data_IF_143409123046
#
_entry.id   IF_143409123046
#
_cell.length_a   1.000
_cell.length_b   1.000
_cell.length_c   1.000
_cell.angle_alpha   90.00
_cell.angle_beta   90.00
_cell.angle_gamma   90.00
#
_symmetry.space_group_name_H-M   'P 1'
#
loop_
_entity.id
_entity.type
_entity.pdbx_description
1 polymer ?
#
# COMPACT_ATOMS: atom_id res chain seq x y z
N UNK A 1 8.78 -14.05 12.31
CA UNK A 1 8.67 -14.15 13.79
C UNK A 1 7.47 -14.72 14.53
N UNK A 2 7.23 -15.55 13.99
CA UNK A 2 5.45 -15.97 14.17
C UNK A 2 6.24 -17.62 14.13
N UNK A 3 5.89 -18.23 15.01
CA UNK A 3 6.62 -19.90 15.02
C UNK A 3 5.62 -20.76 14.29
N UNK A 4 4.22 -19.98 13.68
CA UNK A 4 3.17 -20.46 12.92
C UNK A 4 3.76 -20.95 11.38
N UNK A 5 3.82 -22.31 11.17
CA UNK A 5 3.76 -23.24 9.47
C UNK A 5 3.26 -21.54 8.65
N UNK A 6 4.65 -21.01 7.90
CA UNK A 6 4.27 -20.37 6.70
C UNK A 6 3.45 -21.29 5.28
N UNK A 7 2.78 -20.49 4.31
CA UNK A 7 2.63 -21.36 3.58
C UNK A 7 2.51 -19.45 2.32
N UNK A 8 3.18 -19.64 1.30
CA UNK A 8 3.30 -18.52 0.46
C UNK A 8 1.97 -19.09 -0.99
N UNK A 9 1.12 -17.89 -1.12
CA UNK A 9 0.90 -18.30 -2.33
C UNK A 9 1.36 -16.75 -3.07
N UNK A 10 0.94 -17.83 -4.77
CA UNK A 10 1.43 -16.41 -6.21
C UNK A 10 0.31 -15.09 -5.58
N UNK A 11 1.10 -13.85 -5.52
CA UNK A 11 0.46 -12.44 -5.59
C UNK A 11 -0.79 -12.29 -6.46
N UNK A 12 -1.92 -12.35 -5.91
CA UNK A 12 -3.74 -12.26 -5.94
C UNK A 12 -4.12 -13.54 -6.96
N UNK A 13 -3.21 -14.88 -7.02
CA UNK A 13 -3.52 -15.68 -7.43
C UNK A 13 -4.55 -16.74 -7.01
N UNK A 14 -5.77 -16.55 -7.06
CA UNK A 14 -6.76 -17.44 -5.83
C UNK A 14 -6.57 -19.01 -6.27
N UNK A 15 -6.06 -19.37 -7.27
CA UNK A 15 -5.83 -21.09 -7.99
C UNK A 15 -4.69 -21.49 -6.77
N UNK A 16 -3.69 -20.39 -6.45
CA UNK A 16 -2.22 -20.42 -5.74
C UNK A 16 -2.84 -20.75 -4.20
N UNK A 17 -3.92 -19.64 -3.53
CA UNK A 17 -4.19 -19.15 -2.70
C UNK A 17 -4.96 -20.94 -1.96
N UNK A 18 -5.98 -21.47 -2.93
CA UNK A 18 -6.68 -22.58 -2.82
C UNK A 18 -5.46 -23.75 -2.41
N UNK A 19 -4.80 -24.21 -2.82
CA UNK A 19 -3.57 -25.04 -3.10
C UNK A 19 -2.86 -25.00 -1.45
N UNK A 20 -2.85 -23.65 -1.43
CA UNK A 20 -2.48 -23.65 -0.07
C UNK A 20 -3.07 -23.81 1.26
N UNK A 21 -4.17 -23.43 0.94
CA UNK A 21 -5.47 -23.76 1.92
C UNK A 21 -5.72 -25.05 2.27
N UNK A 22 -6.07 -25.87 0.84
CA UNK A 22 -5.75 -27.59 1.00
C UNK A 22 -4.73 -28.10 1.94
N UNK A 23 -3.51 -27.18 2.31
CA UNK A 23 -2.17 -28.53 2.89
C UNK A 23 -2.75 -27.68 3.99
N UNK A 24 -2.80 -26.25 4.18
CA UNK A 24 -3.27 -26.09 5.26
C UNK A 24 -3.57 -26.91 6.14
N UNK A 25 -5.31 -26.83 5.90
CA UNK A 25 -6.29 -27.68 5.85
C UNK A 25 -5.99 -29.22 6.41
N UNK A 26 -5.14 -29.37 5.70
CA UNK A 26 -4.66 -31.28 6.23
C UNK A 26 -3.39 -31.00 7.47
N UNK A 27 -2.73 -29.99 7.36
CA UNK A 27 -2.13 -29.67 8.17
C UNK A 27 -2.25 -29.82 10.06
N UNK A 28 -3.92 -28.26 10.19
CA UNK A 28 -4.18 -28.43 10.91
C UNK A 28 -5.48 -29.06 11.84
N UNK A 29 -5.53 -30.07 10.83
CA UNK A 29 -6.44 -31.38 11.01
C UNK A 29 -5.59 -32.37 12.29
N UNK A 30 -3.83 -32.12 11.91
CA UNK A 30 -3.34 -32.88 12.72
C UNK A 30 -2.86 -32.45 14.03
N UNK A 31 -3.06 -30.99 14.16
CA UNK A 31 -2.25 -29.99 14.99
C UNK A 31 -3.25 -29.83 15.67
N UNK A 32 -4.76 -29.64 15.49
CA UNK A 32 -5.05 -28.54 16.48
C UNK A 32 -5.40 -27.34 16.24
N UNK A 33 -4.68 -26.65 15.30
CA UNK A 33 -4.32 -25.14 15.18
C UNK A 33 -5.68 -24.54 14.03
N UNK A 34 -5.52 -23.34 13.94
CA UNK A 34 -6.33 -22.44 13.45
C UNK A 34 -5.58 -22.07 11.91
N UNK A 35 -6.34 -21.81 10.62
CA UNK A 35 -5.62 -20.83 9.44
C UNK A 35 -6.05 -19.57 9.82
N UNK A 36 -4.69 -18.56 9.48
CA UNK A 36 -4.75 -17.35 9.35
C UNK A 36 -4.62 -16.72 7.94
N UNK A 37 -5.13 -16.52 7.08
CA UNK A 37 -4.95 -15.52 5.87
C UNK A 37 -4.69 -14.56 6.14
N UNK A 38 -3.07 -14.03 5.37
CA UNK A 38 -2.97 -12.67 5.13
C UNK A 38 -2.86 -11.81 4.10
N UNK A 39 -3.40 -10.60 3.70
CA UNK A 39 -3.22 -9.91 2.73
C UNK A 39 -3.48 -8.40 2.88
N UNK A 40 -2.70 -8.04 1.97
CA UNK A 40 -3.10 -5.99 2.01
C UNK A 40 -4.44 -6.02 0.98
N UNK A 41 -4.81 -4.88 2.05
CA UNK A 41 -6.33 -4.72 0.62
C UNK A 41 -5.60 -3.65 -0.45
N UNK A 42 -4.82 -2.77 -0.52
CA UNK A 42 -3.86 -2.16 -1.13
C UNK A 42 -2.57 -2.55 -1.14
N UNK A 43 -1.72 -3.06 -2.14
CA UNK A 43 -0.98 -3.22 -1.54
C UNK A 43 0.18 -1.87 -2.30
N UNK A 44 0.95 -1.64 -1.43
CA UNK A 44 1.22 -0.20 -1.04
C UNK A 44 2.63 -0.15 -2.47
N UNK A 45 3.11 -0.65 -3.40
CA UNK A 45 4.00 -0.96 -4.21
C UNK A 45 3.68 -0.70 -5.59
N UNK A 46 3.04 -1.47 -5.72
CA UNK A 46 2.06 -1.77 -7.40
C UNK A 46 0.63 -1.43 -7.45
N UNK A 47 0.30 -0.85 -6.28
CA UNK A 47 -0.82 0.12 -6.31
C UNK A 47 -2.54 -0.78 -6.85
N UNK A 48 -2.00 -1.93 -6.75
CA UNK A 48 -3.40 -2.98 -7.28
C UNK A 48 -3.97 -3.35 -5.70
N UNK A 49 -4.70 -3.67 -5.66
CA UNK A 49 -5.79 -4.45 -4.85
C UNK A 49 -6.01 -5.74 -4.78
N UNK A 50 -5.88 -6.32 -3.07
CA UNK A 50 -6.04 -7.20 -2.63
C UNK A 50 -7.46 -8.12 -3.00
N UNK A 51 -7.57 -9.42 -3.83
CA UNK A 51 -8.84 -9.60 -4.42
C UNK A 51 -9.98 -10.46 -2.89
N UNK A 52 -10.29 -9.45 -2.26
CA UNK A 52 -11.40 -9.82 -1.03
C UNK A 52 -12.29 -10.14 -1.23
N UNK A 53 -12.93 -9.87 -1.82
CA UNK A 53 -14.69 -10.54 -2.90
C UNK A 53 -13.59 -12.34 -2.76
N UNK A 54 -13.00 -12.53 -3.85
CA UNK A 54 -12.56 -13.93 -4.28
C UNK A 54 -12.02 -14.49 -2.89
N UNK A 55 -11.03 -13.91 -2.26
CA UNK A 55 -10.64 -14.31 -1.44
C UNK A 55 -11.80 -14.90 0.01
N UNK A 56 -12.63 -13.91 0.47
CA UNK A 56 -13.84 -14.00 1.52
C UNK A 56 -14.52 -15.06 0.85
N UNK A 57 -14.80 -15.34 -0.91
CA UNK A 57 -15.66 -16.50 -1.19
C UNK A 57 -15.23 -17.88 -0.56
N UNK A 58 -13.87 -17.89 -0.80
CA UNK A 58 -13.27 -19.51 -0.46
C UNK A 58 -13.71 -19.95 1.29
N UNK A 59 -13.94 -18.55 2.48
CA UNK A 59 -14.45 -19.06 3.11
C UNK A 59 -15.51 -19.67 3.36
N UNK A 60 -16.71 -20.14 2.42
CA UNK A 60 -17.53 -21.26 2.00
C UNK A 60 -17.29 -23.03 2.29
N UNK A 61 -15.72 -22.61 1.57
CA UNK A 61 -15.12 -24.14 1.58
C UNK A 61 -14.21 -24.66 2.46
N UNK A 62 -13.54 -22.90 3.46
CA UNK A 62 -12.30 -23.50 4.04
C UNK A 62 -12.36 -22.61 4.83
N UNK A 63 -12.15 -23.25 6.43
CA UNK A 63 -12.21 -22.72 7.84
C UNK A 63 -11.04 -21.94 8.01
N UNK A 64 -11.16 -20.75 7.74
CA UNK A 64 -9.43 -19.86 8.37
C UNK A 64 -10.31 -18.27 8.76
N UNK A 65 -9.22 -17.63 8.99
CA UNK A 65 -9.46 -16.08 9.65
C UNK A 65 -8.90 -15.16 8.91
N UNK A 66 -9.11 -14.09 8.29
CA UNK A 66 -8.69 -13.51 7.04
C UNK A 66 -8.05 -11.85 8.04
N UNK A 67 -7.12 -11.74 7.84
CA UNK A 67 -6.13 -10.22 7.92
C UNK A 67 -5.96 -9.52 7.23
N UNK A 68 -6.59 -8.47 7.06
CA UNK A 68 -6.38 -7.21 5.54
C UNK A 68 -5.71 -6.22 6.31
N UNK A 69 -4.25 -6.17 5.83
CA UNK A 69 -3.24 -4.83 6.26
C UNK A 69 -4.01 -4.24 5.05
N UNK A 70 -4.63 -2.84 5.84
CA UNK A 70 -5.79 -1.80 5.07
C UNK A 70 -5.30 -0.23 4.95
N UNK A 71 -3.89 -0.43 5.60
CA UNK A 71 -3.13 0.53 5.71
C UNK A 71 -2.94 2.08 4.83
N UNK A 72 -3.03 1.23 3.13
CA UNK A 72 -3.12 1.89 2.22
C UNK A 72 -4.79 2.31 1.75
N UNK A 73 -5.85 1.64 2.04
CA UNK A 73 -6.69 1.34 1.75
C UNK A 73 -7.52 1.99 2.87
N UNK A 74 -7.56 2.41 4.02
CA UNK A 74 -8.29 3.29 5.04
C UNK A 74 -8.03 4.68 5.12
N UNK A 75 -9.05 5.19 4.88
CA UNK A 75 -9.25 6.73 4.25
C UNK A 75 -9.27 7.46 2.81
N UNK A 76 -9.52 6.49 2.19
CA UNK A 76 -9.18 6.55 0.77
C UNK A 76 -9.72 5.66 -0.30
N UNK A 77 -10.41 4.23 0.01
CA UNK A 77 -10.97 3.16 -0.73
C UNK A 77 -12.38 2.72 -0.19
N UNK A 78 -13.08 2.84 -0.98
CA UNK A 78 -14.85 2.71 -0.31
C UNK A 78 -15.57 4.01 -0.97
N UNK A 79 -16.68 3.77 -0.24
CA UNK A 79 -17.77 4.78 -0.43
C UNK A 79 -17.10 6.11 0.61
N UNK A 80 -17.53 5.40 1.99
CA UNK A 80 -16.82 6.18 2.87
C UNK A 80 -15.59 6.34 3.31
N UNK A 81 -14.82 5.69 2.77
CA UNK A 81 -13.40 5.98 2.97
C UNK A 81 -13.38 4.83 4.29
N UNK A 82 -13.82 3.89 4.50
CA UNK A 82 -14.00 2.79 5.93
C UNK A 82 -12.58 1.94 5.20
N UNK A 83 -12.12 1.36 3.68
CA UNK A 83 -11.29 1.15 3.46
C UNK A 83 -11.63 -0.57 2.24
N UNK A 84 -10.78 -0.80 2.12
CA UNK A 84 -10.79 -2.12 0.63
C UNK A 84 -12.06 -3.14 1.34
N UNK A 85 -12.54 -3.51 2.20
CA UNK A 85 -13.27 -3.99 2.62
C UNK A 85 -14.94 -3.48 2.50
N UNK A 86 -15.17 -2.13 2.41
CA UNK A 86 -16.43 -1.59 2.28
C UNK A 86 -15.91 -1.63 0.63
N UNK A 87 -15.03 -1.22 -0.18
CA UNK A 87 -14.95 -0.94 -1.59
C UNK A 87 -15.48 -2.48 -2.74
N UNK A 88 -15.33 -3.66 -1.71
CA UNK A 88 -15.60 -4.74 -2.15
C UNK A 88 -16.72 -5.18 -1.65
N UNK A 89 -17.48 -4.82 -0.84
CA UNK A 89 -18.98 -5.34 0.03
C UNK A 89 -18.81 -6.63 0.72
N UNK A 90 -17.87 -6.45 1.42
CA UNK A 90 -17.45 -7.70 1.94
C UNK A 90 -16.55 -7.29 3.46
N UNK A 91 -16.78 -6.27 4.16
CA UNK A 91 -16.22 -5.89 5.23
C UNK A 91 -16.60 -6.47 6.35
N UNK A 92 -18.09 -7.03 6.38
CA UNK A 92 -18.27 -8.25 7.06
C UNK A 92 -17.18 -9.16 7.47
N UNK A 93 -17.17 -9.84 6.38
CA UNK A 93 -16.36 -10.92 5.97
C UNK A 93 -14.88 -11.28 6.40
N UNK A 94 -14.43 -9.97 6.96
CA UNK A 94 -13.05 -9.41 7.09
C UNK A 94 -13.01 -9.84 9.06
N UNK A 95 -12.32 -10.65 9.05
CA UNK A 95 -12.25 -11.11 11.02
C UNK A 95 -10.77 -9.70 11.00
N UNK A 96 -9.88 -9.28 11.13
CA UNK A 96 -8.91 -8.73 11.51
C UNK A 96 -8.80 -7.34 10.29
N UNK A 97 -9.10 -6.11 10.77
CA UNK A 97 -8.37 -5.06 9.84
C UNK A 97 -7.42 -4.82 10.22
N UNK A 98 -5.94 -4.50 9.88
CA UNK A 98 -5.07 -3.38 10.58
C UNK A 98 -5.15 -2.45 9.35
N UNK A 99 -4.80 -1.16 10.51
CA UNK A 99 -4.58 0.26 10.03
C UNK A 99 -3.43 0.87 10.49
N UNK A 100 -3.58 2.42 10.07
CA UNK A 100 -2.32 3.05 10.57
C UNK A 100 -2.81 3.89 10.39
N UNK A 101 -2.03 5.50 11.29
CA UNK A 101 -2.66 7.08 11.60
C UNK A 101 -1.24 7.42 10.20
N UNK A 102 -0.42 6.71 10.27
CA UNK A 102 0.74 7.33 9.45
C UNK A 102 0.39 7.28 7.76
N UNK A 103 -0.85 7.73 7.38
CA UNK A 103 -1.46 7.84 6.07
C UNK A 103 -1.93 8.50 5.78
N UNK A 104 -2.86 8.01 5.35
CA UNK A 104 -4.30 9.35 5.13
C UNK A 104 -4.66 9.88 6.51
N UNK A 105 -4.24 9.67 7.85
CA UNK A 105 -4.76 10.72 9.24
C UNK A 105 -3.56 10.97 9.82
N UNK A 106 -2.50 10.99 8.95
CA UNK A 106 -1.33 12.25 8.89
C UNK A 106 -1.12 12.05 10.39
N UNK A 107 -0.89 11.25 10.87
CA UNK A 107 -0.25 10.92 12.70
C UNK A 107 0.83 9.57 13.18
N UNK A 108 0.30 9.09 13.91
CA UNK A 108 1.37 8.47 14.33
C UNK A 108 0.27 7.14 15.22
N UNK A 109 1.25 5.99 14.88
CA UNK A 109 0.16 4.56 15.77
C UNK A 109 -0.70 3.66 14.72
N UNK A 110 -1.11 3.05 15.40
CA UNK A 110 -1.79 2.25 14.43
C UNK A 110 -3.18 1.60 14.95
N UNK A 111 -4.58 1.03 14.59
CA UNK A 111 -5.12 0.50 15.17
C UNK A 111 -5.11 -1.45 14.13
N UNK A 112 -6.06 -2.11 15.69
CA UNK A 112 -6.74 -3.12 14.56
C UNK A 112 -7.87 -3.28 15.62
N UNK A 113 -8.92 -3.13 14.17
CA UNK A 113 -10.27 -3.47 14.27
C UNK A 113 -10.69 -5.06 13.99
N UNK A 114 -11.53 -5.53 15.73
CA UNK A 114 -12.05 -7.37 15.04
C UNK A 114 -12.70 -7.56 16.35
N UNK A 115 -13.28 -8.67 16.36
CA UNK A 115 -14.22 -8.78 17.35
C UNK A 115 -13.83 -9.00 19.15
N UNK A 116 -14.46 -8.79 20.26
CA UNK A 116 -14.38 -8.72 21.59
C UNK A 116 -13.15 -9.40 21.84
N UNK A 117 -13.33 -10.42 21.52
CA UNK A 117 -12.59 -11.54 21.99
C UNK A 117 -11.00 -11.42 21.50
N UNK A 118 -11.24 -11.39 20.44
CA UNK A 118 -10.02 -11.53 19.83
C UNK A 118 -8.82 -9.75 19.84
N UNK A 119 -9.61 -9.08 20.44
CA UNK A 119 -8.97 -7.50 20.84
C UNK A 119 -8.71 -7.77 22.15
N UNK A 120 -9.36 -8.53 23.16
CA UNK A 120 -9.10 -9.05 24.84
C UNK A 120 -8.07 -9.58 24.32
N UNK A 121 -7.78 -10.88 23.49
CA UNK A 121 -6.77 -11.53 23.38
C UNK A 121 -5.61 -10.78 23.30
N UNK A 122 -5.28 -10.34 22.06
CA UNK A 122 -4.44 -8.75 21.90
C UNK A 122 -3.85 -8.05 22.91
N UNK A 123 -5.00 -7.59 23.68
CA UNK A 123 -4.41 -6.47 25.09
C UNK A 123 -3.55 -7.54 26.03
N UNK A 124 -3.65 -8.68 25.89
CA UNK A 124 -2.78 -9.33 27.31
C UNK A 124 -2.27 -10.16 26.84
N UNK A 125 -1.69 -10.31 25.35
CA UNK A 125 -0.93 -11.32 24.76
C UNK A 125 -0.28 -10.84 23.86
N UNK A 126 -0.45 -9.44 23.38
CA UNK A 126 0.62 -9.06 21.98
C UNK A 126 1.27 -8.16 23.24
N UNK A 127 2.91 -8.17 22.84
CA UNK A 127 4.00 -7.96 23.68
C UNK A 127 4.08 -5.89 23.03
N UNK A 128 3.64 -5.81 22.13
CA UNK A 128 3.97 -4.18 21.58
C UNK A 128 2.83 -3.52 22.05
N UNK A 129 1.68 -4.06 22.85
CA UNK A 129 0.58 -3.52 24.31
C UNK A 129 1.38 -3.81 24.74
N UNK A 130 1.45 -4.66 25.63
CA UNK A 130 1.77 -4.50 26.84
C UNK A 130 3.42 -3.90 27.45
N UNK A 131 4.27 -3.65 26.70
CA UNK A 131 5.76 -2.86 26.67
C UNK A 131 5.79 -1.73 25.98
N UNK A 132 4.90 -1.51 24.91
CA UNK A 132 4.98 0.13 24.36
C UNK A 132 3.97 1.12 25.39
N UNK A 133 4.47 2.28 25.63
CA UNK A 133 3.69 3.16 26.23
C UNK A 133 2.17 4.18 24.78
N UNK A 134 1.80 4.21 25.65
CA UNK A 134 -0.09 4.72 25.02
C UNK A 134 0.51 5.57 24.11
N UNK A 135 -0.26 6.13 23.10
CA UNK A 135 -0.44 7.67 22.43
C UNK A 135 -0.69 8.88 23.44
N UNK A 136 -0.16 9.42 23.02
CA UNK A 136 0.31 10.94 23.87
C UNK A 136 -1.32 11.63 23.29
N UNK A 137 -2.20 12.08 24.44
CA UNK A 137 -3.37 12.56 24.63
C UNK A 137 -3.71 13.52 23.17
N UNK A 138 -2.77 14.60 23.07
CA UNK A 138 -2.78 15.47 21.71
C UNK A 138 -2.97 14.54 20.44
N UNK A 139 -2.15 13.35 20.48
CA UNK A 139 -2.33 12.40 19.21
C UNK A 139 -3.46 11.82 19.21
N UNK A 140 -4.49 11.56 20.15
CA UNK A 140 -5.24 10.82 20.62
C UNK A 140 -6.60 12.30 19.81
N UNK A 141 -6.45 13.26 20.55
CA UNK A 141 -7.38 14.08 19.98
C UNK A 141 -7.46 14.55 18.54
N UNK A 142 -6.25 14.89 18.14
CA UNK A 142 -5.83 14.92 16.54
C UNK A 142 -6.47 13.43 15.49
N UNK A 143 -6.34 12.66 16.34
CA UNK A 143 -6.74 11.57 15.24
C UNK A 143 -8.40 11.44 15.52
N UNK A 144 -9.22 11.64 16.96
CA UNK A 144 -10.55 11.90 16.23
C UNK A 144 -10.81 12.74 15.17
N UNK A 145 -10.08 14.12 15.70
CA UNK A 145 -10.69 15.42 14.29
C UNK A 145 -10.16 14.71 13.43
N UNK A 146 -9.30 14.41 12.80
CA UNK A 146 -9.33 13.90 11.52
C UNK A 146 -10.18 12.68 11.47
N UNK A 147 -10.55 11.87 11.82
CA UNK A 147 -11.69 11.00 11.63
C UNK A 147 -13.11 11.61 11.17
N UNK A 148 -13.22 12.48 12.18
CA UNK A 148 -14.33 13.40 12.22
C UNK A 148 -14.03 13.99 10.38
N UNK A 149 -13.23 15.01 10.07
CA UNK A 149 -12.72 15.22 9.00
C UNK A 149 -13.19 13.82 7.95
N UNK A 150 -13.01 12.85 7.94
CA UNK A 150 -12.49 12.17 6.99
C UNK A 150 -14.06 11.33 6.83
N UNK A 151 -14.89 11.76 7.88
CA UNK A 151 -16.36 11.22 7.61
C UNK A 151 -17.12 12.35 6.99
N UNK A 152 -17.26 13.64 7.66
CA UNK A 152 -17.37 14.80 7.21
C UNK A 152 -16.87 15.11 5.94
N UNK A 153 -15.91 15.26 5.19
CA UNK A 153 -15.28 15.72 4.27
C UNK A 153 -15.01 15.13 2.81
N UNK A 154 -16.50 14.16 2.51
CA UNK A 154 -15.66 13.43 1.04
C UNK A 154 -15.18 13.96 -0.20
N UNK A 155 -15.45 15.26 -0.09
CA UNK A 155 -14.85 15.96 -1.21
C UNK A 155 -13.48 15.86 -1.25
N UNK A 156 -12.78 15.54 -0.07
CA UNK A 156 -11.30 15.37 -0.29
C UNK A 156 -10.90 14.21 -0.82
N UNK A 157 -11.77 13.11 -0.26
CA UNK A 157 -11.22 11.60 -1.33
C UNK A 157 -11.72 11.73 -2.76
N UNK A 158 -13.06 12.46 -3.13
CA UNK A 158 -13.21 12.65 -4.44
C UNK A 158 -12.69 13.28 -4.99
N UNK A 159 -11.77 14.24 -4.56
CA UNK A 159 -10.79 15.41 -5.67
C UNK A 159 -9.31 14.29 -5.34
N UNK A 160 -8.95 13.95 -4.44
CA UNK A 160 -7.78 12.57 -4.68
C UNK A 160 -7.55 11.63 -5.75
N UNK A 161 -8.77 11.26 -6.17
CA UNK A 161 -9.38 10.28 -7.12
C UNK A 161 -8.90 10.74 -8.33
N UNK A 162 -9.91 12.32 -8.21
CA UNK A 162 -9.44 13.22 -9.56
C UNK A 162 -7.98 12.99 -10.01
N UNK A 163 -7.45 13.69 -8.64
CA UNK A 163 -6.04 13.83 -9.17
C UNK A 163 -5.50 12.42 -9.49
N UNK A 164 -5.82 11.56 -9.09
CA UNK A 164 -4.87 10.13 -9.25
C UNK A 164 -5.21 9.43 -10.52
N UNK A 165 -6.31 9.44 -11.00
CA UNK A 165 -7.00 9.20 -12.06
C UNK A 165 -6.51 10.03 -13.13
N UNK A 166 -6.17 11.37 -13.22
CA UNK A 166 -5.75 12.29 -14.16
C UNK A 166 -4.57 11.64 -14.37
N UNK A 167 -3.40 11.75 -13.12
CA UNK A 167 -2.13 11.43 -13.23
C UNK A 167 -1.69 9.71 -14.18
N UNK A 168 -2.60 8.92 -13.80
CA UNK A 168 -2.29 7.68 -13.88
C UNK A 168 -2.87 7.82 -15.57
N UNK A 169 -3.68 8.39 -16.11
CA UNK A 169 -4.53 8.26 -17.96
C UNK A 169 -3.10 9.08 -18.39
N UNK A 170 -3.28 10.47 -17.73
CA UNK A 170 -1.65 11.29 -18.50
C UNK A 170 -0.28 10.61 -18.32
N UNK A 171 0.01 9.88 -17.75
CA UNK A 171 1.27 9.10 -17.47
C UNK A 171 1.27 7.70 -18.60
N UNK A 172 -0.18 7.09 -18.54
CA UNK A 172 -0.46 5.99 -19.58
C UNK A 172 -0.13 6.76 -21.70
N UNK A 173 -1.08 8.04 -21.21
CA UNK A 173 -1.31 8.40 -22.57
C UNK A 173 0.20 9.05 -23.10
N UNK A 174 1.00 8.81 -22.31
CA UNK A 174 2.63 9.10 -22.49
C UNK A 174 3.62 7.89 -22.58
N UNK A 175 3.14 6.92 -22.63
CA UNK A 175 3.30 5.86 -22.74
C UNK A 175 3.91 4.82 -21.66
N UNK A 176 4.26 5.50 -20.42
CA UNK A 176 5.07 5.18 -19.32
C UNK A 176 4.13 4.23 -19.14
N UNK A 177 4.84 2.58 -18.37
CA UNK A 177 4.47 1.54 -17.79
C UNK A 177 3.90 2.10 -15.90
N UNK A 178 2.52 1.97 -15.61
CA UNK A 178 2.01 2.66 -14.81
C UNK A 178 1.78 0.70 -13.85
N UNK A 179 1.99 -0.35 -14.62
CA UNK A 179 0.96 -1.70 -13.99
C UNK A 179 -0.24 -1.53 -14.19
N UNK A 180 -0.91 -2.13 -13.32
CA UNK A 180 -2.03 -2.85 -12.72
C UNK A 180 -2.56 -1.64 -12.15
N UNK A 181 -2.28 -0.96 -11.49
CA UNK A 181 -2.62 -0.18 -10.50
C UNK A 181 -3.69 0.04 -10.58
N UNK A 182 -5.11 -0.16 -9.33
CA UNK A 182 -6.52 0.59 -9.14
C UNK A 182 -6.47 1.25 -7.93
N UNK A 183 -5.81 1.76 -7.26
CA UNK A 183 -5.59 2.14 -6.02
C UNK A 183 -5.16 3.84 -6.54
N UNK A 184 -4.97 5.21 -5.72
CA UNK A 184 -4.26 6.25 -5.48
C UNK A 184 -3.02 5.87 -5.79
N UNK A 185 -2.11 4.62 -5.29
CA UNK A 185 -0.98 4.87 -6.12
C UNK A 185 -0.76 4.23 -7.40
N UNK A 186 0.61 5.09 -7.52
CA UNK A 186 1.19 5.46 -8.84
C UNK A 186 2.28 4.80 -9.22
N UNK A 187 2.55 3.69 -9.66
CA UNK A 187 3.98 3.22 -9.81
C UNK A 187 4.05 3.85 -10.98
N UNK A 188 5.49 4.14 -11.38
CA UNK A 188 6.25 4.65 -12.98
C UNK A 188 7.37 3.31 -12.69
N UNK A 189 7.00 2.27 -13.27
CA UNK A 189 8.21 1.11 -14.24
C UNK A 189 9.22 2.22 -14.88
N UNK A 190 10.35 1.90 -14.63
CA UNK A 190 11.56 2.30 -15.48
C UNK A 190 12.61 1.30 -15.89
N UNK A 191 13.23 1.12 -16.92
CA UNK A 191 14.18 0.45 -16.95
C UNK A 191 15.75 1.22 -16.55
N UNK A 192 16.80 0.18 -16.21
CA UNK A 192 18.11 1.08 -15.73
C UNK A 192 18.14 -0.09 -14.13
N UNK A 193 19.81 0.89 -14.42
CA UNK A 193 20.08 0.42 -12.81
C UNK A 193 19.74 0.98 -11.64
N UNK A 194 20.08 1.00 -10.26
CA UNK A 194 20.03 1.50 -9.41
C UNK A 194 20.24 2.60 -9.37
N UNK A 195 21.56 3.18 -9.65
CA UNK A 195 22.38 4.06 -9.94
C UNK A 195 21.80 5.14 -10.61
N UNK A 196 21.34 4.78 -11.60
CA UNK A 196 20.28 5.50 -12.75
C UNK A 196 19.39 5.87 -12.18
N UNK A 197 18.49 5.11 -11.68
CA UNK A 197 17.35 4.96 -10.72
C UNK A 197 17.66 6.41 -9.67
N UNK A 198 18.67 6.02 -8.66
CA UNK A 198 18.94 7.34 -8.01
C UNK A 198 19.04 9.11 -8.61
N UNK A 199 19.81 8.40 -9.58
CA UNK A 199 19.80 9.93 -10.16
C UNK A 199 18.82 10.45 -10.46
N UNK A 200 17.45 9.51 -11.36
CA UNK A 200 16.41 10.11 -12.09
C UNK A 200 15.60 10.80 -10.76
N UNK A 201 15.74 10.04 -9.50
CA UNK A 201 15.18 10.79 -8.13
C UNK A 201 15.38 11.93 -7.95
N UNK A 202 17.14 11.89 -8.20
CA UNK A 202 17.41 13.36 -7.32
C UNK A 202 17.50 14.90 -8.56
N UNK A 203 17.19 14.33 -9.69
CA UNK A 203 16.61 14.97 -10.65
C UNK A 203 15.55 15.73 -10.63
N UNK A 204 14.53 14.65 -10.27
CA UNK A 204 12.91 15.09 -10.46
C UNK A 204 12.85 15.74 -9.14
N UNK A 205 13.43 15.97 -7.68
CA UNK A 205 13.72 16.49 -6.85
C UNK A 205 14.84 17.84 -7.20
N UNK A 206 15.41 18.08 -7.57
CA UNK A 206 16.68 19.71 -7.71
C UNK A 206 15.95 20.86 -8.76
N UNK A 207 15.52 19.82 -9.61
CA UNK A 207 15.16 20.60 -11.36
C UNK A 207 13.76 20.38 -11.75
N UNK A 208 13.22 19.52 -10.94
CA UNK A 208 11.44 19.85 -11.04
C UNK A 208 10.54 20.26 -9.77
N UNK A 209 11.22 20.19 -8.89
CA UNK A 209 10.57 19.92 -7.49
C UNK A 209 9.67 18.88 -6.88
N UNK A 210 10.16 17.74 -7.85
CA UNK A 210 8.93 16.90 -7.42
C UNK A 210 9.60 15.28 -6.75
N UNK A 211 8.91 15.19 -5.68
CA UNK A 211 9.29 14.36 -4.25
C UNK A 211 8.74 12.93 -4.40
N UNK A 212 9.53 11.96 -4.82
CA UNK A 212 8.99 10.64 -5.45
C UNK A 212 10.08 9.50 -4.28
N UNK A 213 9.65 8.21 -4.30
CA UNK A 213 10.38 7.57 -3.97
C UNK A 213 10.57 6.19 -4.79
N UNK A 214 11.47 5.90 -4.66
CA UNK A 214 12.34 4.70 -5.51
C UNK A 214 12.36 3.68 -4.75
N UNK A 215 11.82 2.33 -5.55
CA UNK A 215 11.61 1.19 -5.16
C UNK A 215 12.60 -0.27 -5.68
N UNK A 216 13.17 -0.38 -5.06
CA UNK A 216 14.16 -1.70 -6.22
C UNK A 216 14.42 -2.99 -5.13
N UNK A 217 14.70 -3.93 -5.67
CA UNK A 217 14.99 -5.48 -5.25
C UNK A 217 15.52 -5.07 -3.96
N UNK A 218 15.29 -5.47 -2.77
CA UNK A 218 14.79 -7.01 -2.95
C UNK A 218 13.01 -6.85 -2.58
N UNK A 219 12.55 -5.48 -2.62
CA UNK A 219 11.24 -4.87 -2.59
C UNK A 219 10.26 -5.67 -3.82
N UNK A 220 10.93 -5.11 -4.78
CA UNK A 220 10.44 -5.57 -6.13
C UNK A 220 11.72 -6.65 -6.75
N UNK A 221 11.25 -7.58 -8.32
CA UNK A 221 12.44 -8.43 -9.05
C UNK A 221 13.44 -7.19 -9.15
N UNK A 222 14.61 -8.07 -9.39
CA UNK A 222 15.43 -7.65 -9.85
C UNK A 222 15.72 -7.39 -11.42
N UNK A 223 16.53 -6.04 -11.11
CA UNK A 223 16.50 -5.82 -12.47
C UNK A 223 15.30 -4.77 -12.67
N UNK A 224 14.79 -4.39 -12.46
CA UNK A 224 13.53 -3.37 -11.98
C UNK A 224 13.53 -1.91 -11.46
N UNK A 225 13.24 -1.06 -11.36
CA UNK A 225 13.19 0.46 -10.86
C UNK A 225 11.65 0.47 -10.99
N UNK A 226 11.42 0.98 -9.48
CA UNK A 226 9.84 1.62 -9.90
C UNK A 226 10.15 2.93 -9.21
N UNK A 227 9.25 3.90 -9.61
CA UNK A 227 9.18 5.40 -9.13
C UNK A 227 7.43 5.09 -8.42
N UNK A 228 7.50 5.58 -7.34
CA UNK A 228 5.97 5.37 -6.44
C UNK A 228 5.83 6.71 -6.31
N UNK A 229 4.84 7.38 -7.26
CA UNK A 229 3.89 8.80 -6.91
C UNK A 229 2.62 8.35 -6.20
N UNK A 230 2.41 8.96 -4.93
CA UNK A 230 1.39 9.30 -4.20
C UNK A 230 0.73 10.41 -3.69
N UNK A 231 -0.03 11.09 -4.77
CA UNK A 231 -1.02 12.32 -5.14
C UNK A 231 -1.52 12.20 -3.62
N UNK A 232 -2.41 13.75 -2.98
CA UNK A 232 -2.61 14.33 -2.42
C UNK A 232 -4.42 14.32 -2.69
N UNK A 233 -5.09 15.40 -2.07
CA UNK A 233 -6.08 16.15 -2.36
C UNK A 233 -5.66 17.81 -2.14
N UNK A 234 -4.31 17.63 -2.41
CA UNK A 234 -3.97 19.27 -2.10
C UNK A 234 -3.10 19.51 -3.77
N UNK A 235 -2.95 18.44 -4.69
CA UNK A 235 -2.34 18.40 -5.76
C UNK A 235 -3.89 19.09 -6.44
N UNK A 236 -3.22 20.14 -7.95
CA UNK A 236 -3.92 20.40 -8.59
C UNK A 236 -3.69 19.31 -10.16
N UNK A 237 -4.62 20.02 -10.92
CA UNK A 237 -4.07 19.69 -12.49
C UNK A 237 -2.93 20.10 -12.71
N UNK A 238 -2.88 21.14 -12.26
CA UNK A 238 -1.26 21.49 -12.91
C UNK A 238 -0.11 21.32 -12.90
N UNK A 239 -0.30 20.68 -11.11
CA UNK A 239 0.83 19.61 -10.46
C UNK A 239 0.80 18.68 -11.46
N UNK A 240 -0.31 17.92 -12.10
CA UNK A 240 -0.60 16.59 -12.44
C UNK A 240 0.22 16.65 -13.79
N UNK A 241 -0.07 18.23 -14.70
CA UNK A 241 0.37 18.46 -15.99
C UNK A 241 2.18 18.16 -16.05
N UNK A 242 2.35 18.96 -14.81
CA UNK A 242 3.96 19.56 -15.04
C UNK A 242 4.48 18.06 -14.29
N UNK A 243 3.72 17.18 -13.35
CA UNK A 243 4.83 16.17 -12.73
C UNK A 243 4.42 15.13 -14.54
N UNK A 244 3.82 14.97 -15.17
CA UNK A 244 3.81 14.24 -16.06
C UNK A 244 4.71 14.63 -17.55
N UNK A 245 4.73 15.67 -17.57
CA UNK A 245 5.85 16.59 -18.25
C UNK A 245 7.19 16.19 -17.88
N UNK A 246 7.38 16.18 -16.51
CA UNK A 246 8.65 16.28 -15.80
C UNK A 246 9.13 14.41 -16.02
N UNK A 247 8.06 13.86 -15.52
CA UNK A 247 8.80 12.15 -15.73
C UNK A 247 8.48 11.76 -17.63
N UNK A 248 8.48 12.32 -18.46
CA UNK A 248 8.61 12.09 -20.03
C UNK A 248 10.05 12.86 -20.00
N UNK A 249 10.88 13.81 -19.33
CA UNK A 249 11.58 14.60 -19.68
C UNK A 249 12.95 13.03 -19.10
N UNK A 250 12.36 12.69 -17.51
CA UNK A 250 12.98 12.51 -16.94
C UNK A 250 13.69 10.75 -17.90
N UNK A 251 12.68 10.30 -18.25
CA UNK A 251 12.44 8.75 -19.08
C UNK A 251 12.98 9.19 -20.53
N UNK A 252 13.11 10.24 -20.98
CA UNK A 252 13.85 10.54 -22.42
C UNK A 252 15.43 10.55 -22.31
N UNK A 253 16.27 11.17 -21.14
CA UNK A 253 17.33 11.28 -20.11
C UNK A 253 17.96 9.88 -20.37
N UNK A 254 17.32 9.09 -19.64
CA UNK A 254 17.41 7.80 -19.02
C UNK A 254 17.37 7.14 -20.33
N UNK A 255 17.11 6.94 -21.44
CA UNK A 255 16.56 5.97 -22.40
C UNK A 255 18.04 6.83 -23.78
N UNK A 256 18.55 7.78 -23.62
CA UNK A 256 19.68 8.56 -23.93
C UNK A 256 20.74 8.13 -22.78
N UNK A 257 20.69 7.46 -21.98
CA UNK A 257 21.87 6.81 -21.11
C UNK A 257 22.67 8.53 -20.25
N UNK A 258 21.87 9.50 -20.11
CA UNK A 258 22.58 10.62 -20.19
C UNK A 258 22.80 10.56 -18.16
N UNK A 259 22.08 9.58 -17.45
CA UNK A 259 22.40 9.04 -16.49
C UNK A 259 23.53 8.48 -16.12
N UNK A 260 24.59 8.54 -15.04
CA UNK A 260 25.61 7.44 -14.86
C UNK A 260 25.22 6.37 -14.19
N UNK A 261 25.61 4.56 -14.83
CA UNK A 261 25.89 3.60 -14.03
C UNK A 261 26.21 3.69 -12.61
N UNK A 262 27.30 4.53 -12.45
CA UNK A 262 27.87 4.49 -11.46
C UNK A 262 27.41 5.62 -10.44
N UNK A 263 27.43 5.60 -9.25
CA UNK A 263 27.15 6.53 -8.55
C UNK A 263 28.50 7.12 -7.64
N UNK A 264 29.13 8.20 -8.65
CA UNK A 264 29.60 8.88 -7.98
C UNK A 264 29.09 9.68 -6.66
N UNK A 265 29.31 8.70 -5.51
CA UNK A 265 28.54 9.26 -3.71
C UNK A 265 29.74 10.79 -3.70
N UNK A 266 29.59 11.71 -3.95
CA UNK A 266 30.41 12.89 -2.98
C UNK A 266 29.68 12.94 -2.24
N UNK A 267 31.04 12.40 -1.32
CA UNK A 267 30.57 12.25 0.45
C UNK A 267 30.89 13.37 1.02
N UNK A 268 31.26 14.35 0.28
CA UNK A 268 31.57 15.78 0.89
C UNK A 268 29.56 16.60 1.07
N UNK A 269 28.78 15.80 0.57
CA UNK A 269 27.60 16.55 0.50
C UNK A 269 26.85 15.99 1.85
N UNK A 270 27.14 14.50 2.20
CA UNK A 270 26.37 14.23 3.12
C UNK A 270 26.61 14.44 4.79
#
# INVERSE_FOLDING_TARGET
LSPAKRYVYVHNDMSSLRKQLEHATKYVATTGGGILVVTEGVFGMAGDLGKLDEITALKSEFNFRLLVDDAHGFGTMGPTGAGTGEHFGVQDKVDLYFGTFAKAMAGFGAFVATDEDVCMSLRYTMRSQMFAKSLTMPMVEGAIKRLEMLKSQPERREKLWTIAHALQNGLKADGMNIGITNSMVTPVYLSGSVAEGMQVVFDLRENYNIFCSIVVYPVIPKGQLLLRLIPTSMHTLEDVKYTIKAFKNVAEKLAKGEYNKELLIDASKL
#
